data_IF_967546771900
#
_entry.id   IF_967546771900
#
_cell.length_a   1.000
_cell.length_b   1.000
_cell.length_c   1.000
_cell.angle_alpha   90.00
_cell.angle_beta   90.00
_cell.angle_gamma   90.00
#
_symmetry.space_group_name_H-M   'P 1'
#
loop_
_entity.id
_entity.type
_entity.pdbx_description
1 polymer ?
#
# COMPACT_ATOMS: atom_id res chain seq x y z
N UNK A 1 67.33 3.24 2.45
CA UNK A 1 66.13 2.26 2.16
C UNK A 1 64.87 2.48 3.41
N UNK A 2 64.27 3.21 2.84
CA UNK A 2 63.08 3.88 3.55
C UNK A 2 61.18 2.98 3.23
N UNK A 3 61.13 2.07 3.50
CA UNK A 3 60.12 1.26 3.60
C UNK A 3 58.88 2.27 3.70
N UNK A 4 58.19 2.52 2.90
CA UNK A 4 56.11 3.16 2.79
C UNK A 4 55.60 2.47 4.06
N UNK A 5 55.33 3.37 5.05
CA UNK A 5 54.34 2.92 5.79
C UNK A 5 53.02 3.85 5.01
N UNK A 6 52.81 3.26 4.20
CA UNK A 6 51.48 4.19 3.78
C UNK A 6 50.43 2.98 3.15
N UNK A 7 49.76 2.09 4.07
CA UNK A 7 49.24 0.70 3.68
C UNK A 7 47.90 0.41 4.33
N UNK A 8 48.24 0.32 5.54
CA UNK A 8 47.11 0.08 6.69
C UNK A 8 45.50 0.28 7.15
N UNK A 9 45.54 1.94 6.71
CA UNK A 9 44.16 2.40 7.00
C UNK A 9 43.73 2.61 5.93
N UNK A 10 43.97 3.22 4.54
CA UNK A 10 43.43 3.03 3.49
C UNK A 10 42.51 1.66 3.02
N UNK A 11 43.44 0.34 3.43
CA UNK A 11 43.02 -0.90 2.91
C UNK A 11 41.86 -0.78 3.86
N UNK A 12 41.78 -0.87 4.85
CA UNK A 12 41.20 -0.80 5.99
C UNK A 12 39.15 -0.20 5.35
N UNK A 13 40.18 1.28 5.32
CA UNK A 13 38.59 2.15 4.73
C UNK A 13 38.17 1.79 3.29
N UNK A 14 38.79 1.63 2.55
CA UNK A 14 38.03 0.67 0.88
C UNK A 14 37.83 -0.90 0.82
N UNK A 15 38.09 -1.52 2.16
CA UNK A 15 37.22 -2.61 2.48
C UNK A 15 36.25 -2.78 3.29
N UNK A 16 35.77 -1.55 3.92
CA UNK A 16 34.73 -1.13 4.63
C UNK A 16 33.43 -0.38 3.31
N UNK A 17 34.05 0.12 2.55
CA UNK A 17 33.60 1.22 1.80
C UNK A 17 32.90 -0.37 0.63
N UNK A 18 33.96 -1.18 0.28
CA UNK A 18 33.36 -2.42 -0.52
C UNK A 18 32.45 -3.28 -0.31
N UNK A 19 32.54 -2.93 1.23
CA UNK A 19 31.32 -4.10 1.76
C UNK A 19 30.42 -3.69 2.20
N UNK A 20 30.56 -1.65 2.15
CA UNK A 20 28.89 -1.13 2.03
C UNK A 20 28.09 -1.30 0.96
N UNK A 21 29.01 -1.08 0.14
CA UNK A 21 28.68 -1.69 -1.53
C UNK A 21 27.56 -2.64 -1.68
N UNK A 22 28.53 -3.94 -1.29
CA UNK A 22 27.59 -4.66 -1.66
C UNK A 22 26.45 -4.78 -0.55
N UNK A 23 26.66 -4.70 0.29
CA UNK A 23 25.22 -4.65 1.61
C UNK A 23 24.04 -3.70 0.97
N UNK A 24 24.36 -3.11 0.27
CA UNK A 24 23.51 -1.46 -0.19
C UNK A 24 22.45 -2.59 -1.57
N UNK A 25 23.47 -2.68 -2.18
CA UNK A 25 23.33 -3.83 -3.68
C UNK A 25 22.24 -4.86 -2.92
N UNK A 26 22.63 -6.00 -1.91
CA UNK A 26 22.04 -6.68 -1.68
C UNK A 26 20.53 -6.43 -0.88
N UNK A 27 20.17 -5.46 -0.25
CA UNK A 27 19.19 -5.26 0.39
C UNK A 27 18.19 -4.60 -0.76
N UNK A 28 18.89 -3.81 -1.58
CA UNK A 28 18.00 -2.84 -2.64
C UNK A 28 17.57 -4.60 -3.50
N UNK A 29 18.26 -5.22 -3.49
CA UNK A 29 18.04 -6.41 -4.06
C UNK A 29 16.62 -7.60 -3.75
N UNK A 30 16.54 -7.41 -2.53
CA UNK A 30 15.85 -8.09 -1.15
C UNK A 30 14.15 -7.42 -1.18
N UNK A 31 14.41 -5.96 -0.96
CA UNK A 31 13.70 -5.42 -1.14
C UNK A 31 12.86 -5.41 -2.78
N UNK A 32 13.67 -5.46 -3.80
CA UNK A 32 13.11 -5.72 -5.28
C UNK A 32 12.28 -6.71 -4.91
N UNK A 33 13.18 -7.68 -4.51
CA UNK A 33 12.16 -9.26 -4.80
C UNK A 33 10.78 -9.42 -3.80
N UNK A 34 11.05 -8.64 -2.63
CA UNK A 34 9.98 -8.65 -2.03
C UNK A 34 8.60 -7.83 -2.80
N UNK A 35 9.18 -6.63 -3.15
CA UNK A 35 8.04 -5.79 -3.81
C UNK A 35 7.53 -6.67 -5.45
N UNK A 36 8.43 -7.01 -6.24
CA UNK A 36 7.85 -7.70 -6.88
C UNK A 36 6.78 -8.75 -6.67
N UNK A 37 7.24 -9.87 -5.85
CA UNK A 37 6.23 -11.20 -4.92
C UNK A 37 4.83 -10.41 -4.41
N UNK A 38 4.90 -9.28 -3.67
CA UNK A 38 3.62 -8.62 -3.04
C UNK A 38 2.39 -8.10 -4.65
N UNK A 39 3.48 -7.45 -4.97
CA UNK A 39 2.83 -7.43 -7.18
C UNK A 39 1.78 -8.45 -7.63
N UNK A 40 2.70 -9.47 -7.33
CA UNK A 40 1.89 -11.05 -8.16
C UNK A 40 0.80 -11.30 -7.37
N UNK A 41 1.59 -10.91 -5.98
CA UNK A 41 -0.35 -11.37 -5.26
C UNK A 41 -1.13 -10.35 -5.19
N UNK A 42 -0.96 -8.87 -5.20
CA UNK A 42 -2.25 -7.99 -5.17
C UNK A 42 -2.77 -8.39 -6.26
N UNK A 43 -2.40 -8.72 -7.88
CA UNK A 43 -2.94 -8.88 -8.77
C UNK A 43 -3.98 -10.03 -8.64
N UNK A 44 -4.21 -10.87 -7.31
CA UNK A 44 -4.86 -12.12 -7.77
C UNK A 44 -5.42 -12.61 -6.05
N UNK A 45 -5.19 -11.87 -5.36
CA UNK A 45 -5.53 -11.69 -4.09
C UNK A 45 -7.44 -11.40 -3.98
N UNK A 46 -8.52 -12.30 -3.11
CA UNK A 46 -9.50 -11.83 -3.26
C UNK A 46 -9.79 -10.80 -2.27
N UNK A 47 -10.57 -9.63 -3.22
CA UNK A 47 -10.79 -8.28 -2.67
C UNK A 47 -12.15 -7.87 -2.61
N UNK A 48 -12.98 -9.31 -2.73
CA UNK A 48 -14.71 -8.75 -2.90
C UNK A 48 -15.28 -8.73 -1.50
N UNK A 49 -16.10 -7.79 -1.32
CA UNK A 49 -17.44 -7.46 -0.25
C UNK A 49 -18.70 -8.30 -1.03
N UNK A 50 -19.31 -8.65 -0.32
CA UNK A 50 -21.02 -8.74 -0.67
C UNK A 50 -21.70 -7.00 -1.02
N UNK A 51 -22.70 -7.05 -2.60
CA UNK A 51 -23.12 -5.94 -2.54
C UNK A 51 -23.49 -4.91 -0.91
N UNK A 52 -23.64 -3.56 -1.33
CA UNK A 52 -24.05 -2.63 -0.11
C UNK A 52 -22.81 -3.22 0.83
N UNK A 53 -21.76 -3.34 1.01
CA UNK A 53 -21.10 -3.54 1.82
C UNK A 53 -19.99 -2.79 1.66
N UNK A 54 -19.49 -1.76 1.03
CA UNK A 54 -18.05 -1.37 0.65
C UNK A 54 -17.92 0.02 1.41
N UNK A 55 -17.19 0.29 1.87
CA UNK A 55 -16.49 1.33 2.89
C UNK A 55 -15.12 1.90 2.47
N UNK A 56 -14.57 2.77 2.03
CA UNK A 56 -13.66 3.47 1.43
C UNK A 56 -13.67 4.55 3.06
N UNK A 57 -12.14 5.22 2.77
CA UNK A 57 -11.72 6.42 3.72
C UNK A 57 -10.58 6.66 3.01
N UNK A 58 -10.26 7.84 3.26
CA UNK A 58 -8.82 8.86 3.08
C UNK A 58 -8.92 10.20 3.73
N UNK A 59 -7.65 10.18 4.18
CA UNK A 59 -7.79 11.95 4.92
C UNK A 59 -7.64 11.69 6.03
N UNK A 60 -6.76 12.58 6.84
CA UNK A 60 -7.68 12.59 8.62
C UNK A 60 -8.50 12.50 9.20
N UNK A 61 -8.58 11.65 10.14
CA UNK A 61 -9.95 11.14 10.88
C UNK A 61 -10.60 10.34 10.54
N UNK A 62 -11.14 10.31 9.29
CA UNK A 62 -11.75 9.64 8.59
C UNK A 62 -11.42 8.03 8.40
N UNK A 63 -10.39 7.74 8.55
CA UNK A 63 -10.30 5.32 9.24
C UNK A 63 -11.02 5.51 10.23
N UNK A 64 -11.06 6.74 11.09
CA UNK A 64 -11.70 6.39 12.60
C UNK A 64 -13.51 6.32 12.65
N UNK A 65 -13.97 7.42 11.64
CA UNK A 65 -14.81 7.34 11.52
C UNK A 65 -15.61 6.12 10.52
N UNK A 66 -14.95 5.79 9.53
CA UNK A 66 -15.01 4.59 8.74
C UNK A 66 -15.39 2.86 9.60
N UNK A 67 -14.35 2.78 10.54
CA UNK A 67 -14.39 2.00 11.54
C UNK A 67 -15.06 1.73 12.44
N UNK A 68 -15.85 3.39 13.15
CA UNK A 68 -16.96 3.52 13.60
C UNK A 68 -18.12 3.20 12.95
N UNK A 69 -17.89 3.45 12.25
CA UNK A 69 -19.39 3.12 10.79
C UNK A 69 -19.48 1.73 10.06
N UNK A 70 -18.31 0.79 10.30
CA UNK A 70 -18.31 -0.29 9.51
C UNK A 70 -19.24 -1.11 10.94
N UNK A 71 -18.53 -1.24 11.73
CA UNK A 71 -18.98 -2.12 13.33
C UNK A 71 -20.68 -1.51 13.55
N UNK A 72 -21.07 -0.29 13.24
CA UNK A 72 -22.12 -0.28 13.54
C UNK A 72 -23.66 -0.78 12.63
N UNK A 73 -22.87 -0.64 10.87
CA UNK A 73 -23.80 -0.75 10.18
C UNK A 73 -23.36 -2.28 9.29
N UNK A 74 -22.47 -3.12 10.23
CA UNK A 74 -22.38 -4.19 9.28
C UNK A 74 -21.38 -4.00 8.39
N UNK A 75 -20.43 -3.26 7.90
CA UNK A 75 -20.09 -2.46 6.58
C UNK A 75 -18.41 -3.45 6.74
N UNK A 76 -18.34 -3.31 5.55
CA UNK A 76 -16.45 -3.71 5.30
C UNK A 76 -15.63 -3.08 4.39
N UNK A 77 -13.96 -2.94 4.94
CA UNK A 77 -13.27 -1.49 4.49
C UNK A 77 -12.12 -2.74 3.72
N UNK A 78 -11.58 -2.15 2.87
CA UNK A 78 -10.55 -3.19 2.32
C UNK A 78 -9.83 -3.99 3.06
N UNK A 79 -9.20 -3.65 4.51
CA UNK A 79 -8.68 -4.27 5.64
C UNK A 79 -9.39 -5.07 6.31
N UNK A 80 -10.77 -5.23 6.06
CA UNK A 80 -11.43 -6.80 6.15
C UNK A 80 -12.17 -7.61 4.74
N UNK A 81 -11.34 -7.61 3.81
CA UNK A 81 -11.03 -8.22 2.73
C UNK A 81 -9.98 -9.64 2.69
N UNK A 82 -9.57 -10.61 2.25
CA UNK A 82 -8.93 -11.08 2.32
C UNK A 82 -7.46 -10.81 1.84
N UNK A 83 -7.94 -10.11 0.57
CA UNK A 83 -6.38 -9.09 0.03
C UNK A 83 -6.06 -7.98 1.06
N UNK A 84 -6.52 -7.55 1.76
CA UNK A 84 -6.17 -6.33 2.74
C UNK A 84 -5.61 -6.60 3.80
N UNK A 85 -6.13 -7.66 4.60
CA UNK A 85 -5.54 -8.50 5.73
C UNK A 85 -4.09 -9.28 5.15
N UNK A 86 -4.44 -10.06 4.25
CA UNK A 86 -3.04 -10.45 3.27
C UNK A 86 -1.78 -9.44 2.91
N UNK A 87 -2.41 -8.12 2.79
CA UNK A 87 -1.35 -6.85 2.89
C UNK A 87 -1.03 -6.57 3.46
N UNK A 88 -1.84 -5.97 4.50
CA UNK A 88 -1.45 -5.44 5.96
C UNK A 88 -0.32 -6.28 6.67
N UNK A 89 -0.44 -7.89 6.45
CA UNK A 89 0.73 -8.73 7.23
C UNK A 89 1.97 -8.58 6.69
N UNK A 90 1.96 -7.73 5.19
CA UNK A 90 3.14 -7.48 4.42
C UNK A 90 4.17 -6.66 5.36
N UNK A 91 3.92 -5.55 5.98
CA UNK A 91 4.45 -4.63 6.60
C UNK A 91 5.13 -3.69 6.06
N UNK A 92 4.97 -3.30 4.70
CA UNK A 92 5.53 -2.82 3.64
C UNK A 92 5.97 -1.62 3.35
N UNK A 93 5.43 -0.82 4.51
CA UNK A 93 5.95 0.39 4.75
C UNK A 93 7.34 0.63 5.45
N UNK A 94 7.63 -0.71 6.58
CA UNK A 94 8.71 -0.61 7.24
C UNK A 94 9.72 -1.36 6.69
N UNK A 95 9.43 -1.90 5.48
CA UNK A 95 10.24 -2.80 4.91
C UNK A 95 10.71 -2.74 3.02
N UNK A 96 9.74 -1.95 2.66
CA UNK A 96 9.61 -1.22 1.44
C UNK A 96 10.14 0.75 1.32
N UNK A 97 10.53 1.20 0.57
CA UNK A 97 10.61 2.14 0.32
C UNK A 97 8.83 3.09 0.07
N UNK A 98 8.54 3.62 1.06
CA UNK A 98 7.24 4.51 0.77
C UNK A 98 6.35 4.26 -0.44
N UNK A 99 7.14 4.84 -1.09
CA UNK A 99 6.29 4.66 -2.71
C UNK A 99 5.98 3.42 -3.31
N UNK A 100 6.80 2.49 -3.30
CA UNK A 100 6.87 0.75 -3.26
C UNK A 100 5.32 0.35 -2.18
N UNK A 101 5.51 0.69 -1.15
CA UNK A 101 3.83 0.30 -0.26
C UNK A 101 2.86 0.84 -0.88
N UNK A 102 3.34 2.21 -1.25
CA UNK A 102 1.74 2.96 -1.94
C UNK A 102 1.15 2.34 -3.56
N UNK A 103 2.34 2.44 -3.62
CA UNK A 103 1.66 1.20 -5.23
C UNK A 103 1.37 -0.20 -4.97
N UNK A 104 1.60 -0.88 -3.81
CA UNK A 104 0.87 -2.10 -3.72
C UNK A 104 -0.16 -2.00 -3.03
N UNK A 105 -0.57 -0.97 -2.38
CA UNK A 105 -1.71 -0.38 -1.31
C UNK A 105 -2.65 0.00 -2.39
N UNK A 106 -2.18 1.10 -3.53
CA UNK A 106 -3.13 1.92 -4.71
C UNK A 106 -3.43 0.83 -5.39
N UNK A 107 -2.85 -0.11 -5.63
CA UNK A 107 -3.42 -1.35 -6.44
C UNK A 107 -3.91 -1.81 -6.48
N UNK A 108 -4.16 -2.61 -5.11
CA UNK A 108 -5.13 -3.38 -4.24
C UNK A 108 -6.51 -2.85 -4.08
N UNK A 109 -6.46 -1.26 -3.63
CA UNK A 109 -7.03 -0.17 -3.72
C UNK A 109 -9.01 -0.15 -5.15
N UNK A 110 -7.41 0.11 -6.12
CA UNK A 110 -7.96 0.56 -7.41
C UNK A 110 -9.38 -1.52 -7.37
N UNK A 111 -8.24 -2.30 -7.30
CA UNK A 111 -9.23 -3.75 -7.34
C UNK A 111 -10.72 -3.66 -6.77
N UNK A 112 -10.16 -3.39 -5.31
CA UNK A 112 -11.35 -3.38 -4.40
C UNK A 112 -12.78 -2.18 -4.97
N UNK A 113 -12.25 -1.39 -5.51
CA UNK A 113 -13.03 -0.46 -5.99
C UNK A 113 -13.81 -0.86 -7.63
N UNK A 114 -12.96 -1.75 -8.32
CA UNK A 114 -13.64 -2.51 -8.99
C UNK A 114 -14.38 -3.48 -9.06
N UNK A 115 -14.58 -4.30 -7.65
CA UNK A 115 -15.16 -5.23 -7.03
C UNK A 115 -16.56 -5.09 -6.51
N UNK A 116 -16.57 -3.85 -6.06
CA UNK A 116 -17.31 -3.18 -5.19
C UNK A 116 -18.80 -3.58 -6.01
N UNK A 117 -19.87 -3.35 -5.39
CA UNK A 117 -21.33 -3.76 -5.84
C UNK A 117 -22.13 -2.75 -5.17
N UNK A 118 -23.36 -2.29 -5.64
CA UNK A 118 -24.36 -1.67 -4.88
C UNK A 118 -23.90 -0.25 -4.57
N UNK A 119 -24.24 -0.12 -3.62
CA UNK A 119 -24.04 1.57 -2.67
C UNK A 119 -22.91 1.12 -2.14
N UNK A 120 -21.94 2.52 -2.14
CA UNK A 120 -20.65 2.09 -1.53
C UNK A 120 -20.64 3.35 -0.37
N UNK A 121 -20.09 3.26 0.60
CA UNK A 121 -19.63 4.41 1.54
C UNK A 121 -18.49 5.04 1.65
N UNK A 122 -18.06 6.71 1.17
CA UNK A 122 -17.01 7.20 1.26
C UNK A 122 -16.76 8.41 2.53
N UNK A 123 -15.84 7.90 3.28
CA UNK A 123 -15.29 8.79 4.24
C UNK A 123 -14.14 9.79 3.80
N UNK A 124 -14.40 10.91 2.99
CA UNK A 124 -12.85 11.35 2.09
C UNK A 124 -12.61 12.94 2.88
N UNK A 125 -13.43 13.46 3.43
CA UNK A 125 -13.41 14.79 4.15
C UNK A 125 -11.98 15.29 4.35
N UNK A 126 -11.85 16.60 3.39
CA UNK A 126 -10.46 16.87 3.61
C UNK A 126 -9.33 15.67 3.60
N UNK A 127 -9.59 14.93 2.68
CA UNK A 127 -8.97 14.14 1.56
C UNK A 127 -7.80 14.59 0.52
N UNK A 128 -6.57 14.61 0.54
CA UNK A 128 -5.99 15.37 -0.51
C UNK A 128 -6.48 14.74 -1.92
N UNK A 129 -6.54 15.56 -3.41
CA UNK A 129 -6.83 14.87 -4.30
C UNK A 129 -5.65 14.03 -5.21
N UNK A 130 -4.03 14.27 -4.35
CA UNK A 130 -2.97 13.48 -5.20
C UNK A 130 -2.70 12.13 -4.12
N UNK A 131 -4.34 11.81 -3.49
CA UNK A 131 -3.47 10.31 -2.75
C UNK A 131 -4.75 9.25 -3.36
N UNK A 132 -4.24 8.05 -2.79
CA UNK A 132 -5.03 7.23 -3.87
C UNK A 132 -6.73 6.98 -3.96
N UNK A 133 -7.38 7.06 -2.63
CA UNK A 133 -8.88 7.07 -3.03
C UNK A 133 -9.19 8.30 -4.40
N UNK A 134 -8.94 9.40 -4.66
CA UNK A 134 -8.76 10.34 -5.78
C UNK A 134 -8.33 9.76 -6.95
N UNK A 135 -7.02 9.10 -7.11
CA UNK A 135 -6.24 8.81 -8.24
C UNK A 135 -6.48 7.36 -8.77
N UNK A 136 -7.16 6.69 -7.77
CA UNK A 136 -7.16 4.98 -7.95
C UNK A 136 -9.05 5.00 -7.81
N UNK A 137 -9.46 4.94 -6.64
CA UNK A 137 -10.44 4.34 -6.20
C UNK A 137 -11.92 4.79 -7.08
N UNK A 138 -11.45 6.28 -6.92
CA UNK A 138 -13.02 7.18 -7.16
C UNK A 138 -12.74 7.19 -8.91
N UNK A 139 -11.96 7.06 -9.61
CA UNK A 139 -12.34 6.63 -11.15
C UNK A 139 -12.54 5.22 -11.18
N UNK A 140 -12.24 4.15 -10.34
CA UNK A 140 -12.51 3.00 -10.51
C UNK A 140 -14.20 2.74 -10.31
N UNK A 141 -14.67 3.30 -9.22
CA UNK A 141 -15.96 3.57 -8.63
C UNK A 141 -16.76 4.14 -9.72
N UNK A 142 -16.45 5.20 -10.09
CA UNK A 142 -16.94 5.50 -11.48
C UNK A 142 -17.51 4.78 -12.83
N UNK A 143 -16.72 3.87 -13.10
CA UNK A 143 -16.40 3.01 -14.12
C UNK A 143 -16.92 1.65 -13.82
N UNK A 144 -17.45 1.60 -12.66
CA UNK A 144 -17.43 -0.07 -12.16
C UNK A 144 -19.05 0.46 -12.14
N UNK A 145 -19.64 -0.37 -13.26
CA UNK A 145 -21.33 -0.63 -13.76
C UNK A 145 -22.10 -1.12 -12.43
N UNK A 146 -21.22 -2.22 -11.45
CA UNK A 146 -21.92 -2.73 -10.88
C UNK A 146 -22.18 -1.77 -8.99
N UNK A 147 -21.51 -0.23 -9.24
CA UNK A 147 -21.75 0.19 -8.44
C UNK A 147 -22.75 1.42 -8.84
N UNK A 148 -24.08 1.72 -7.85
CA UNK A 148 -25.77 2.15 -7.68
C UNK A 148 -25.25 2.77 -7.36
N UNK A 149 -24.53 3.58 -6.43
CA UNK A 149 -24.87 4.58 -5.81
C UNK A 149 -23.36 5.26 -4.76
N UNK A 150 -22.67 5.96 -4.17
CA UNK A 150 -21.22 6.83 -3.57
C UNK A 150 -22.19 7.51 -2.17
N UNK A 151 -22.25 6.98 -0.99
CA UNK A 151 -22.18 8.06 -0.18
C UNK A 151 -21.34 8.66 0.55
N UNK A 152 -21.21 10.27 0.36
CA UNK A 152 -20.15 10.90 0.81
C UNK A 152 -20.56 11.57 2.16
N UNK A 153 -19.42 10.63 3.29
CA UNK A 153 -20.18 11.09 4.62
C UNK A 153 -18.87 12.22 5.15
N UNK A 154 -18.96 13.42 5.78
CA UNK A 154 -18.30 14.32 6.52
C UNK A 154 -17.22 13.78 7.64
#
# INVERSE_FOLDING_TARGET
MIASAVGGAELIHAGRVALAGGAEVFAARQQQRLFTRVMRKVETVDVLTPPDKAVFYSGPGNQAKAFEFKMNHSKLTIENTPGGRWLGKQDMYNRLPMSQADIAWGRLSERYAQEASGEVNCFVSGARRDRIFFIKELPALENNSKVTGKIFHD
#
